data_IF_427988848667
#
_entry.id   IF_427988848667
#
_cell.length_a   1.000
_cell.length_b   1.000
_cell.length_c   1.000
_cell.angle_alpha   90.00
_cell.angle_beta   90.00
_cell.angle_gamma   90.00
#
_symmetry.space_group_name_H-M   'P 1'
#
loop_
_entity.id
_entity.type
_entity.pdbx_description
1 polymer ?
#
# COMPACT_ATOMS: atom_id res chain seq x y z
N UNK A 1 -0.49 16.74 23.85
CA UNK A 1 0.18 16.57 23.12
C UNK A 1 -0.56 16.14 21.73
N UNK A 2 -0.96 16.76 20.96
CA UNK A 2 -1.60 16.56 19.66
C UNK A 2 -1.06 15.95 18.71
N UNK A 3 -1.22 14.56 18.64
CA UNK A 3 -0.97 14.04 17.05
C UNK A 3 -0.93 14.76 15.87
N UNK A 4 0.28 15.08 15.29
CA UNK A 4 0.73 15.66 13.94
C UNK A 4 -0.17 14.57 13.24
N UNK A 5 -1.00 14.98 12.66
CA UNK A 5 -1.43 14.48 11.54
C UNK A 5 -0.33 14.21 10.66
N UNK A 6 0.58 12.80 9.99
CA UNK A 6 1.28 13.57 8.86
C UNK A 6 1.12 13.84 7.97
N UNK A 7 1.72 15.26 7.41
CA UNK A 7 1.28 16.00 6.51
C UNK A 7 1.77 15.54 5.45
N UNK A 8 0.95 14.29 4.37
CA UNK A 8 1.80 13.70 3.60
C UNK A 8 1.95 14.73 2.45
N UNK A 9 2.64 15.40 2.53
CA UNK A 9 3.49 16.21 1.68
C UNK A 9 4.00 15.78 0.74
N UNK A 10 3.89 16.26 -1.26
CA UNK A 10 4.58 15.47 -2.03
C UNK A 10 5.63 16.37 -2.39
N UNK A 11 6.93 16.00 -2.48
CA UNK A 11 8.07 16.56 -2.99
C UNK A 11 8.76 16.17 -4.34
N UNK A 12 9.35 17.04 -5.18
CA UNK A 12 9.58 16.65 -6.18
C UNK A 12 10.97 15.34 -6.30
N UNK A 13 11.16 15.14 -7.18
CA UNK A 13 12.69 14.23 -7.11
C UNK A 13 14.08 15.25 -6.98
N UNK A 14 13.78 15.80 -7.86
CA UNK A 14 14.35 17.30 -7.96
C UNK A 14 14.67 18.25 -6.07
N UNK A 15 14.09 18.37 -5.18
CA UNK A 15 13.69 18.61 -4.38
C UNK A 15 14.03 18.01 -3.07
N UNK A 16 13.86 16.13 -3.31
CA UNK A 16 14.90 15.33 -2.69
C UNK A 16 16.36 15.82 -2.91
N UNK A 17 16.76 15.60 -3.87
CA UNK A 17 17.92 15.46 -4.18
C UNK A 17 18.68 16.98 -3.36
N UNK A 18 18.19 17.97 -3.47
CA UNK A 18 18.35 19.12 -3.28
C UNK A 18 18.40 18.86 -0.98
N UNK A 19 17.29 18.30 -0.62
CA UNK A 19 17.74 17.92 0.94
C UNK A 19 18.28 17.10 1.33
N UNK A 20 18.37 15.84 0.94
CA UNK A 20 19.50 14.73 0.89
C UNK A 20 20.19 14.50 0.25
N UNK A 21 20.58 15.40 -0.66
CA UNK A 21 21.99 15.03 -1.68
C UNK A 21 21.70 13.94 -2.39
N UNK A 22 22.08 14.46 -3.75
CA UNK A 22 22.04 13.47 -4.96
C UNK A 22 22.52 11.67 -4.96
N UNK A 23 22.99 11.31 -4.26
CA UNK A 23 23.87 9.94 -3.99
C UNK A 23 22.55 9.13 -3.34
N UNK A 24 22.02 9.78 -1.97
CA UNK A 24 20.95 9.10 -1.45
C UNK A 24 19.95 8.98 -2.15
N UNK A 25 19.22 10.08 -2.63
CA UNK A 25 18.39 10.15 -4.14
C UNK A 25 18.12 9.00 -4.70
N UNK A 26 19.26 8.62 -5.24
CA UNK A 26 20.02 7.49 -6.60
C UNK A 26 19.48 6.73 -6.16
N UNK A 27 20.54 6.39 -4.80
CA UNK A 27 20.40 4.85 -3.98
C UNK A 27 18.76 4.85 -3.46
N UNK A 28 17.79 5.38 -3.14
CA UNK A 28 16.39 5.46 -3.09
C UNK A 28 15.53 4.83 -4.08
N UNK A 29 15.83 5.74 -5.18
CA UNK A 29 15.00 5.41 -6.35
C UNK A 29 15.47 4.08 -6.76
N UNK A 30 16.32 3.54 -6.73
CA UNK A 30 17.13 2.52 -7.77
C UNK A 30 16.52 0.81 -6.67
N UNK A 31 16.43 1.02 -5.31
CA UNK A 31 16.07 0.83 -4.45
C UNK A 31 14.51 0.24 -4.76
N UNK A 32 13.62 1.64 -4.45
CA UNK A 32 12.43 1.37 -4.74
C UNK A 32 12.13 0.89 -5.99
N UNK A 33 12.85 0.62 -7.43
CA UNK A 33 12.53 0.23 -8.57
C UNK A 33 12.74 -1.25 -8.44
N UNK A 34 13.81 -1.71 -7.93
CA UNK A 34 14.06 -2.97 -7.02
C UNK A 34 13.11 -4.12 -6.70
N UNK A 35 12.95 -3.32 -5.60
CA UNK A 35 11.83 -4.04 -4.60
C UNK A 35 10.46 -4.20 -5.19
N UNK A 36 10.04 -2.80 -6.25
CA UNK A 36 8.44 -2.99 -6.83
C UNK A 36 8.81 -4.12 -7.93
N UNK A 37 9.59 -3.88 -8.92
CA UNK A 37 10.30 -5.24 -9.81
C UNK A 37 10.06 -6.54 -9.41
N UNK A 38 10.54 -6.98 -8.50
CA UNK A 38 10.24 -8.04 -7.79
C UNK A 38 9.33 -8.63 -7.48
N UNK A 39 8.85 -7.44 -6.58
CA UNK A 39 7.47 -7.66 -6.01
C UNK A 39 6.40 -7.90 -6.78
N UNK A 40 6.55 -7.33 -8.20
CA UNK A 40 5.43 -7.33 -9.12
C UNK A 40 5.97 -8.50 -10.11
N UNK A 41 6.43 -9.10 -10.25
CA UNK A 41 7.03 -10.48 -10.85
C UNK A 41 6.39 -11.76 -9.95
N UNK A 42 6.91 -11.53 -8.92
CA UNK A 42 5.63 -12.29 -7.81
C UNK A 42 4.31 -12.65 -8.21
N UNK A 43 4.14 -11.02 -7.37
CA UNK A 43 2.37 -10.90 -7.89
C UNK A 43 1.29 -11.24 -8.74
N UNK A 44 2.38 -11.06 -9.80
CA UNK A 44 1.91 -11.75 -11.35
C UNK A 44 2.18 -13.27 -11.62
N UNK A 45 3.02 -13.80 -11.40
CA UNK A 45 2.86 -15.62 -10.94
C UNK A 45 1.56 -16.13 -9.76
N UNK A 46 1.09 -14.82 -9.09
CA UNK A 46 0.37 -15.24 -8.27
C UNK A 46 -1.13 -14.93 -8.55
N UNK A 47 -1.42 -14.15 -9.88
CA UNK A 47 -2.60 -13.79 -10.80
C UNK A 47 -2.70 -12.73 -9.83
N UNK A 48 -2.30 -11.75 -9.38
CA UNK A 48 -1.98 -10.43 -8.73
C UNK A 48 -1.78 -9.40 -9.40
N UNK A 49 -1.86 -8.03 -10.00
CA UNK A 49 -1.21 -6.67 -10.56
C UNK A 49 -0.90 -6.18 -9.05
N UNK A 50 -0.13 -5.87 -8.82
CA UNK A 50 0.84 -5.01 -7.74
C UNK A 50 0.98 -3.44 -8.42
N UNK A 51 -0.70 -2.69 -8.33
CA UNK A 51 -0.64 -1.25 -8.98
C UNK A 51 0.10 -0.28 -8.19
N UNK A 52 0.17 -0.23 -6.89
CA UNK A 52 1.61 0.87 -6.17
C UNK A 52 1.51 0.35 -5.06
N UNK A 53 2.51 1.17 -4.40
CA UNK A 53 2.84 0.86 -3.24
C UNK A 53 4.06 2.02 -2.49
N UNK A 54 3.87 2.14 -1.49
CA UNK A 54 4.80 3.35 -0.40
C UNK A 54 5.81 2.68 0.36
N UNK A 55 6.83 2.84 0.19
CA UNK A 55 8.37 2.11 1.01
C UNK A 55 8.20 3.56 2.36
N UNK A 56 9.07 3.02 2.88
CA UNK A 56 9.64 3.77 3.84
C UNK A 56 11.01 3.42 4.05
N UNK A 57 12.33 4.28 3.74
CA UNK A 57 13.35 3.91 4.03
C UNK A 57 14.22 4.46 5.44
N UNK A 58 14.90 3.93 6.21
CA UNK A 58 15.91 4.66 7.30
C UNK A 58 17.42 4.03 6.87
N UNK A 59 18.69 4.97 7.71
CA UNK A 59 19.57 4.46 7.80
C UNK A 59 20.36 4.29 8.80
N UNK A 60 21.07 3.01 8.53
CA UNK A 60 21.74 2.34 10.03
C UNK A 60 23.12 1.72 9.62
N UNK A 61 24.10 2.32 10.20
CA UNK A 61 25.48 2.44 10.04
C UNK A 61 26.11 2.36 8.40
N UNK A 62 25.44 4.00 8.07
CA UNK A 62 25.31 4.02 6.50
C UNK A 62 25.03 3.36 5.42
N UNK A 63 24.35 2.26 6.24
CA UNK A 63 23.60 1.39 5.06
C UNK A 63 21.99 1.52 5.07
N UNK A 64 21.27 1.46 3.72
CA UNK A 64 20.04 2.21 3.33
C UNK A 64 18.99 0.65 3.52
N UNK A 65 18.24 1.13 4.33
CA UNK A 65 17.30 -0.40 4.93
C UNK A 65 15.58 0.39 4.71
N UNK A 66 15.25 -0.55 4.43
CA UNK A 66 13.64 -0.68 4.34
C UNK A 66 13.03 -0.67 5.75
N UNK A 67 12.22 0.21 6.06
CA UNK A 67 11.67 0.08 7.42
C UNK A 67 9.98 0.36 7.50
N UNK A 68 8.96 0.49 8.26
CA UNK A 68 8.05 -0.34 8.09
C UNK A 68 7.48 -1.13 7.30
N UNK A 69 6.03 -1.66 7.43
CA UNK A 69 5.09 -2.29 6.56
C UNK A 69 6.08 -2.46 5.00
N UNK A 70 5.93 -3.59 4.39
CA UNK A 70 6.43 -3.66 2.81
C UNK A 70 5.44 -4.34 1.89
N UNK A 71 4.65 -4.57 1.05
CA UNK A 71 3.86 -5.12 -0.05
C UNK A 71 2.99 -5.77 0.83
N UNK A 72 2.02 -4.99 2.02
CA UNK A 72 0.82 -5.67 2.69
C UNK A 72 -0.04 -5.01 1.69
N UNK A 73 -1.34 -5.31 2.16
CA UNK A 73 -2.65 -4.82 1.70
C UNK A 73 -3.03 -3.52 1.55
N UNK A 74 -2.10 -3.13 2.90
CA UNK A 74 -2.10 -1.71 3.73
C UNK A 74 -1.32 -0.95 3.44
N UNK A 75 -0.11 -1.36 2.60
CA UNK A 75 0.97 -0.27 1.95
C UNK A 75 0.64 -0.14 0.60
N UNK A 76 -0.06 -1.20 0.11
CA UNK A 76 -0.10 -1.64 -1.36
C UNK A 76 -1.22 -2.11 -1.85
N UNK A 77 -1.17 -1.37 -3.24
CA UNK A 77 -2.68 -1.86 -3.96
C UNK A 77 -2.91 -3.18 -4.61
N UNK A 78 -3.50 -3.86 -4.36
CA UNK A 78 -3.51 -5.14 -5.39
C UNK A 78 -4.39 -5.57 -6.13
N UNK A 79 -4.92 -5.82 -7.54
CA UNK A 79 -5.62 -6.16 -8.22
C UNK A 79 -6.01 -7.46 -8.65
N UNK A 80 -7.25 -8.50 -8.55
CA UNK A 80 -7.43 -9.75 -9.16
C UNK A 80 -6.82 -9.31 -10.73
N UNK A 81 -5.54 -10.45 -10.61
CA UNK A 81 -5.58 -10.15 -12.30
C UNK A 81 -6.36 -10.31 -13.49
N UNK A 82 -7.51 -11.26 -13.46
CA UNK A 82 -8.54 -11.80 -13.83
C UNK A 82 -10.10 -11.05 -14.14
N UNK A 83 -9.92 -9.99 -13.02
CA UNK A 83 -11.12 -9.69 -12.81
C UNK A 83 -10.64 -7.69 -13.58
N UNK A 84 -9.33 -7.43 -13.42
CA UNK A 84 -8.65 -6.44 -13.92
C UNK A 84 -9.38 -5.83 -15.59
N UNK A 85 -10.42 -4.94 -15.38
CA UNK A 85 -10.45 -4.03 -16.73
C UNK A 85 -10.13 -2.64 -16.72
N UNK A 86 -9.70 -2.29 -18.12
CA UNK A 86 -9.12 -1.26 -18.59
C UNK A 86 -10.04 0.26 -18.61
N UNK A 87 -9.81 1.04 -17.85
CA UNK A 87 -11.15 2.48 -17.45
C UNK A 87 -11.91 1.96 -16.19
N UNK A 88 -11.88 0.86 -15.29
CA UNK A 88 -13.03 0.67 -14.60
C UNK A 88 -12.53 1.25 -12.99
N UNK A 89 -13.62 1.39 -12.06
CA UNK A 89 -13.00 0.67 -10.75
C UNK A 89 -12.30 -0.27 -10.60
N UNK A 90 -11.23 -1.30 -9.69
CA UNK A 90 -11.14 -2.42 -9.86
C UNK A 90 -11.26 -2.83 -8.16
N UNK A 91 -11.61 -3.90 -8.30
CA UNK A 91 -11.90 -4.97 -6.59
C UNK A 91 -10.40 -4.97 -6.89
N UNK A 92 -10.23 -4.29 -5.06
CA UNK A 92 -8.64 -4.68 -4.33
C UNK A 92 -8.91 -5.22 -3.13
N UNK A 93 -7.75 -6.10 -2.80
CA UNK A 93 -7.76 -6.83 -1.81
C UNK A 93 -7.41 -5.67 -0.43
N UNK A 94 -7.38 -4.47 -0.92
CA UNK A 94 -7.44 -3.26 0.16
C UNK A 94 -7.87 -3.10 1.23
N UNK A 95 -8.11 -1.88 1.93
CA UNK A 95 -9.38 -1.02 2.63
C UNK A 95 -10.28 -0.41 1.74
N UNK A 96 -10.24 -0.73 0.75
CA UNK A 96 -11.30 -0.23 -0.33
C UNK A 96 -12.76 -0.39 -0.09
N UNK A 97 -12.72 -1.76 0.41
CA UNK A 97 -14.52 -1.66 0.71
C UNK A 97 -14.55 -1.53 2.06
N UNK A 98 -14.07 -1.45 2.83
CA UNK A 98 -14.58 0.03 4.11
C UNK A 98 -14.44 0.80 3.56
N UNK A 99 -13.36 1.92 2.86
CA UNK A 99 -14.02 2.93 2.07
C UNK A 99 -15.19 3.02 1.45
N UNK A 100 -15.77 2.03 0.42
CA UNK A 100 -16.69 2.04 -0.03
C UNK A 100 -18.00 2.52 0.60
N UNK A 101 -17.35 1.44 1.80
CA UNK A 101 -18.94 1.17 2.95
C UNK A 101 -18.86 2.61 3.59
N UNK A 102 -17.93 3.56 4.04
CA UNK A 102 -18.31 4.73 4.68
C UNK A 102 -18.28 5.84 3.74
N UNK A 103 -18.17 5.72 2.35
CA UNK A 103 -18.79 6.70 1.24
C UNK A 103 -19.85 6.67 1.04
N UNK A 104 -20.49 5.29 1.33
CA UNK A 104 -22.12 4.96 1.13
C UNK A 104 -22.67 5.36 2.06
N UNK A 105 -22.68 5.28 3.39
CA UNK A 105 -23.01 5.93 4.60
C UNK A 105 -22.44 7.57 4.81
N UNK A 106 -22.05 8.14 3.67
CA UNK A 106 -21.95 9.45 3.66
C UNK A 106 -21.39 10.04 5.02
N UNK A 107 -19.95 9.62 5.34
CA UNK A 107 -18.98 9.58 6.50
C UNK A 107 -18.17 10.97 6.11
N UNK A 108 -18.26 11.84 6.67
CA UNK A 108 -17.54 13.24 7.07
C UNK A 108 -16.04 13.10 7.14
N UNK A 109 -15.41 12.12 7.12
CA UNK A 109 -14.46 11.60 7.91
C UNK A 109 -13.23 12.71 8.81
N UNK A 110 -14.44 12.81 9.78
CA UNK A 110 -14.38 13.44 10.81
C UNK A 110 -14.40 12.32 12.34
N UNK A 111 -13.94 12.52 13.18
CA UNK A 111 -14.17 11.76 14.72
C UNK A 111 -15.53 12.24 15.49
N UNK A 112 -16.49 11.39 15.68
CA UNK A 112 -16.03 10.09 15.99
C UNK A 112 -16.52 9.39 14.75
N UNK A 113 -15.05 8.03 14.65
CA UNK A 113 -15.73 7.18 13.33
C UNK A 113 -16.52 5.95 13.48
N UNK A 114 -17.01 6.22 12.55
CA UNK A 114 -18.60 5.10 12.76
C UNK A 114 -18.44 3.68 13.15
N UNK A 115 -19.22 2.76 13.67
CA UNK A 115 -18.57 1.38 13.89
C UNK A 115 -18.86 0.51 12.51
N UNK A 116 -18.30 -0.08 12.74
CA UNK A 116 -18.28 -0.96 11.00
C UNK A 116 -18.84 -2.05 11.43
N UNK A 117 -20.45 -2.27 10.77
CA UNK A 117 -21.18 -3.74 10.65
C UNK A 117 -20.45 -4.97 10.61
N UNK A 118 -20.38 -5.84 11.00
CA UNK A 118 -19.67 -7.72 11.36
C UNK A 118 -19.57 -7.97 10.15
N UNK A 119 -20.57 -8.16 9.05
CA UNK A 119 -20.07 -8.32 7.71
C UNK A 119 -18.94 -7.77 7.09
N UNK A 120 -19.13 -5.99 6.87
CA UNK A 120 -17.81 -5.29 6.84
C UNK A 120 -16.21 -5.60 7.16
N UNK A 121 -16.60 -5.93 8.46
CA UNK A 121 -15.53 -6.39 9.29
C UNK A 121 -15.20 -7.88 8.91
N UNK A 122 -15.89 -8.83 8.52
CA UNK A 122 -15.27 -10.14 8.25
C UNK A 122 -15.15 -10.21 6.61
N UNK A 123 -16.20 -9.84 5.83
CA UNK A 123 -15.33 -9.01 4.49
C UNK A 123 -14.27 -8.73 4.23
N UNK A 124 -13.73 -7.92 4.88
CA UNK A 124 -12.71 -6.97 5.04
C UNK A 124 -11.75 -7.74 5.48
N UNK A 125 -11.53 -8.77 6.45
CA UNK A 125 -10.54 -10.13 6.97
C UNK A 125 -10.39 -11.45 6.17
N UNK A 126 -11.57 -11.47 5.25
CA UNK A 126 -11.34 -12.61 4.09
C UNK A 126 -10.53 -11.93 2.60
N UNK A 127 -10.63 -10.80 2.63
CA UNK A 127 -9.90 -10.17 1.12
C UNK A 127 -8.31 -10.01 1.58
N UNK A 128 -8.43 -10.18 3.20
CA UNK A 128 -6.67 -9.92 3.50
C UNK A 128 -6.07 -11.56 3.54
N UNK A 129 -7.00 -12.21 3.94
CA UNK A 129 -6.43 -13.84 4.11
C UNK A 129 -6.23 -14.65 2.42
N UNK A 130 -7.31 -13.88 2.03
CA UNK A 130 -7.05 -14.46 0.67
C UNK A 130 -5.95 -13.65 -0.10
N UNK A 131 -5.49 -12.41 0.13
CA UNK A 131 -4.19 -11.97 -0.67
C UNK A 131 -3.39 -12.28 -0.06
N UNK A 132 -3.12 -12.95 1.29
CA UNK A 132 -2.33 -13.33 1.80
C UNK A 132 -1.66 -15.13 1.34
N UNK A 133 -2.97 -15.96 1.37
CA UNK A 133 -2.98 -17.04 0.44
C UNK A 133 -2.73 -17.17 -0.77
N UNK A 134 -2.57 -15.88 -1.80
CA UNK A 134 -2.50 -16.23 -2.91
C UNK A 134 -0.81 -15.64 -3.01
N UNK A 135 -0.14 -14.58 -2.04
CA UNK A 135 0.77 -14.33 -2.41
C UNK A 135 2.03 -15.06 -2.07
N UNK A 136 1.66 -15.38 -0.66
CA UNK A 136 2.37 -16.56 0.27
C UNK A 136 2.31 -17.93 0.49
N UNK A 137 1.32 -18.40 -0.63
CA UNK A 137 0.79 -19.89 -0.95
C UNK A 137 0.73 -20.92 0.00
N UNK A 138 -0.25 -19.77 1.16
CA UNK A 138 -0.74 -20.61 2.59
C UNK A 138 -1.69 -20.46 3.42
N UNK A 139 -2.09 -20.83 4.32
CA UNK A 139 -3.52 -20.66 4.66
C UNK A 139 -2.98 -20.30 5.77
N UNK A 140 -3.79 -19.06 6.53
CA UNK A 140 -3.50 -18.20 8.00
C UNK A 140 -4.71 -19.06 8.98
#
# INVERSE_FOLDING_TARGET
MGSEMCIRDRISIEEMRHQVGSELTDELIEASFSLFRAASEHAESAGIILCDTKFEFGQRDGKLIVIDEVFTPDSSRFWPADLYEPGKSQQSFDKQFVRDYLSEIGWNKQPPAPELPEDVISKTSEKYREAYRLIVGEEL
#
